data_IF_744944631054
#
_entry.id   IF_744944631054
#
_cell.length_a   1.000
_cell.length_b   1.000
_cell.length_c   1.000
_cell.angle_alpha   90.00
_cell.angle_beta   90.00
_cell.angle_gamma   90.00
#
_symmetry.space_group_name_H-M   'P 1'
#
loop_
_entity.id
_entity.type
_entity.pdbx_description
1 polymer ?
#
# COMPACT_ATOMS: atom_id res chain seq x y z
N UNK A 1 20.76 35.08 -1.28
CA UNK A 1 19.95 33.96 -0.31
C UNK A 1 19.41 33.65 -0.34
N UNK A 2 18.80 32.61 -0.99
CA UNK A 2 17.70 31.63 -1.04
C UNK A 2 16.04 32.26 -0.12
N UNK A 3 15.65 32.68 -0.23
CA UNK A 3 14.48 32.95 0.29
C UNK A 3 12.90 32.00 0.90
N UNK A 4 12.37 31.86 1.83
CA UNK A 4 11.39 30.83 1.91
C UNK A 4 10.16 30.63 0.30
N UNK A 5 9.66 32.39 0.47
CA UNK A 5 8.72 33.07 -0.93
C UNK A 5 9.39 32.51 -2.20
N UNK A 6 10.83 32.36 -2.22
CA UNK A 6 11.50 31.52 -3.60
C UNK A 6 11.44 29.93 -3.59
N UNK A 7 10.94 29.79 -2.55
CA UNK A 7 11.10 28.15 -2.29
C UNK A 7 9.51 27.84 -2.79
N UNK A 8 8.79 28.73 -2.26
CA UNK A 8 7.53 28.68 -2.58
C UNK A 8 7.15 29.08 -3.88
N UNK A 9 7.78 29.39 -4.33
CA UNK A 9 7.50 30.47 -5.91
C UNK A 9 7.95 29.43 -6.88
N UNK A 10 9.15 28.73 -6.70
CA UNK A 10 9.51 27.78 -7.57
C UNK A 10 8.73 26.68 -7.61
N UNK A 11 7.97 25.80 -6.51
CA UNK A 11 7.17 25.09 -6.54
C UNK A 11 5.88 24.95 -6.84
N UNK A 12 5.58 25.84 -7.43
CA UNK A 12 4.46 26.10 -8.11
C UNK A 12 4.69 26.90 -9.40
N UNK A 13 5.53 26.55 -10.42
CA UNK A 13 6.01 26.25 -11.69
C UNK A 13 5.70 25.06 -12.16
N UNK A 14 4.72 25.79 -13.52
CA UNK A 14 4.29 24.58 -14.33
C UNK A 14 5.44 23.38 -14.89
N UNK A 15 5.61 22.27 -14.65
CA UNK A 15 7.02 21.76 -15.15
C UNK A 15 7.11 21.55 -17.02
N UNK A 16 5.82 21.25 -17.00
CA UNK A 16 5.68 20.70 -18.74
C UNK A 16 5.85 22.49 -19.77
N UNK A 17 5.59 23.42 -18.98
CA UNK A 17 5.62 25.03 -19.05
C UNK A 17 7.32 25.34 -19.11
N UNK A 18 8.02 24.69 -18.03
CA UNK A 18 8.85 24.90 -17.80
C UNK A 18 10.31 23.87 -18.67
N UNK A 19 9.51 23.03 -18.69
CA UNK A 19 10.83 22.02 -19.63
C UNK A 19 10.91 22.08 -20.96
N UNK A 20 9.53 22.91 -21.21
CA UNK A 20 9.42 23.68 -22.72
C UNK A 20 10.47 25.23 -22.96
N UNK A 21 10.45 25.79 -21.75
CA UNK A 21 11.57 27.12 -22.18
C UNK A 21 12.99 26.51 -22.09
N UNK A 22 13.39 25.35 -21.88
CA UNK A 22 14.56 24.57 -21.68
C UNK A 22 14.68 23.83 -23.21
N UNK A 23 14.24 23.52 -24.22
CA UNK A 23 13.70 23.15 -25.53
C UNK A 23 13.98 21.91 -25.27
N UNK A 24 12.76 21.12 -24.09
CA UNK A 24 12.90 19.92 -23.89
C UNK A 24 11.23 19.81 -24.06
N UNK A 25 11.08 18.60 -25.41
CA UNK A 25 9.15 18.34 -25.45
C UNK A 25 9.06 17.35 -24.71
N UNK A 26 7.56 17.71 -24.39
CA UNK A 26 6.46 16.45 -23.66
C UNK A 26 5.43 16.05 -24.51
N UNK A 27 4.79 14.73 -24.14
CA UNK A 27 3.11 14.59 -24.86
C UNK A 27 2.31 14.88 -24.23
N UNK A 28 1.56 15.35 -24.98
CA UNK A 28 0.17 15.79 -23.63
C UNK A 28 -0.67 14.06 -24.30
N UNK A 29 -0.81 13.83 -23.24
CA UNK A 29 -1.56 12.71 -22.92
C UNK A 29 -3.06 12.89 -22.10
N UNK A 30 -3.95 13.21 -22.41
CA UNK A 30 -5.41 13.25 -21.96
C UNK A 30 -4.96 14.90 -21.07
N UNK A 31 -5.17 15.02 -19.58
CA UNK A 31 -5.07 16.13 -18.66
C UNK A 31 -3.75 16.48 -18.43
N UNK A 32 -2.55 15.25 -18.42
CA UNK A 32 -1.15 15.33 -17.91
C UNK A 32 -0.74 15.55 -19.38
N UNK A 33 0.62 15.91 -18.96
CA UNK A 33 1.86 15.40 -19.96
C UNK A 33 2.81 14.23 -19.23
N UNK A 34 3.35 13.43 -20.58
CA UNK A 34 4.22 12.18 -20.44
C UNK A 34 5.82 13.40 -20.60
N UNK A 35 6.90 12.71 -20.58
CA UNK A 35 8.21 13.37 -20.79
C UNK A 35 8.89 11.75 -20.81
N UNK A 36 9.62 11.48 -21.53
CA UNK A 36 10.36 10.73 -21.54
C UNK A 36 11.68 11.51 -21.18
N UNK A 37 12.06 10.59 -19.89
CA UNK A 37 13.60 10.79 -18.91
C UNK A 37 14.35 9.85 -19.14
N UNK A 38 15.55 9.81 -18.86
CA UNK A 38 16.88 8.81 -18.98
C UNK A 38 16.10 7.91 -18.50
N UNK A 39 15.29 7.84 -17.04
CA UNK A 39 15.13 6.64 -16.41
C UNK A 39 13.88 5.62 -16.78
N UNK A 40 13.13 6.37 -17.84
CA UNK A 40 11.71 5.94 -17.99
C UNK A 40 10.16 7.03 -18.11
N UNK A 41 9.21 6.80 -18.37
CA UNK A 41 8.41 7.55 -18.42
C UNK A 41 8.10 8.56 -17.20
N UNK A 42 7.87 9.57 -17.24
CA UNK A 42 7.25 10.73 -16.35
C UNK A 42 6.10 11.19 -16.60
N UNK A 43 4.84 10.88 -15.96
CA UNK A 43 3.87 11.92 -16.12
C UNK A 43 4.06 12.85 -15.27
N UNK A 44 3.23 14.20 -15.87
CA UNK A 44 3.51 15.66 -15.60
C UNK A 44 2.49 16.10 -15.09
N UNK A 45 1.24 16.86 -14.44
CA UNK A 45 0.52 17.26 -14.31
C UNK A 45 0.50 18.74 -13.20
N UNK A 46 0.59 20.05 -13.79
CA UNK A 46 1.27 21.61 -13.25
C UNK A 46 2.52 21.18 -12.83
N UNK A 47 2.29 21.65 -11.29
CA UNK A 47 3.38 21.38 -10.59
C UNK A 47 3.53 19.78 -9.52
N UNK A 48 3.32 19.09 -10.00
CA UNK A 48 3.16 17.51 -9.75
C UNK A 48 4.13 16.62 -11.00
N UNK A 49 4.83 15.98 -10.65
CA UNK A 49 5.36 14.80 -11.81
C UNK A 49 5.34 13.66 -10.50
N UNK A 50 5.74 12.24 -11.43
CA UNK A 50 5.59 10.90 -10.92
C UNK A 50 6.46 10.27 -11.99
N UNK A 51 7.01 9.45 -11.53
CA UNK A 51 7.73 8.34 -12.18
C UNK A 51 7.20 7.13 -11.38
N UNK A 52 6.43 6.35 -12.92
CA UNK A 52 5.79 4.96 -12.52
C UNK A 52 7.11 3.94 -11.73
N UNK A 53 8.17 4.24 -13.06
CA UNK A 53 9.31 3.36 -13.18
C UNK A 53 9.73 3.49 -11.68
N UNK A 54 10.66 4.71 -11.58
CA UNK A 54 11.23 4.74 -10.34
C UNK A 54 10.04 5.08 -8.59
N UNK A 55 9.10 4.75 -9.20
CA UNK A 55 7.84 5.05 -7.86
C UNK A 55 8.27 6.01 -7.23
N UNK A 56 8.99 7.01 -7.69
CA UNK A 56 8.83 8.89 -6.74
C UNK A 56 8.23 9.51 -7.79
N UNK A 57 7.67 10.46 -7.14
CA UNK A 57 7.37 12.15 -7.58
C UNK A 57 7.40 13.11 -6.66
N UNK A 58 7.06 14.47 -7.27
CA UNK A 58 7.66 15.59 -6.20
C UNK A 58 6.73 16.44 -7.14
N UNK A 59 7.54 17.57 -6.56
CA UNK A 59 7.37 18.96 -7.05
C UNK A 59 8.71 19.50 -7.92
N UNK A 60 8.19 20.61 -8.84
CA UNK A 60 9.68 21.04 -9.41
C UNK A 60 10.90 21.41 -9.03
N UNK A 61 11.43 21.61 -7.66
CA UNK A 61 12.58 21.67 -7.19
C UNK A 61 13.08 20.78 -7.02
N UNK A 62 12.37 19.33 -6.73
CA UNK A 62 12.73 18.00 -6.34
C UNK A 62 13.10 17.31 -7.87
N UNK A 63 11.95 17.67 -8.76
CA UNK A 63 12.23 17.43 -10.35
C UNK A 63 13.76 17.53 -11.01
N UNK A 64 14.17 18.82 -10.78
CA UNK A 64 15.31 19.34 -11.65
C UNK A 64 16.48 18.80 -10.80
N UNK A 65 16.56 19.07 -9.65
CA UNK A 65 17.43 18.41 -8.93
C UNK A 65 17.60 16.69 -9.53
N UNK A 66 16.71 16.09 -9.41
CA UNK A 66 16.97 14.41 -9.71
C UNK A 66 17.18 14.23 -11.23
N UNK A 67 16.25 14.95 -11.99
CA UNK A 67 16.79 14.72 -13.71
C UNK A 67 17.86 15.18 -14.33
N UNK A 68 18.22 16.69 -13.66
CA UNK A 68 19.08 17.82 -14.06
C UNK A 68 20.46 17.95 -13.41
N UNK A 69 20.48 16.72 -12.09
CA UNK A 69 21.56 16.59 -11.47
C UNK A 69 22.10 18.22 -10.88
N UNK A 70 20.98 19.00 -10.65
CA UNK A 70 21.43 20.17 -9.90
C UNK A 70 21.49 20.56 -8.24
N UNK A 71 22.27 21.05 -7.79
CA UNK A 71 21.80 21.72 -6.19
C UNK A 71 20.97 22.42 -5.94
N UNK A 72 20.35 21.83 -4.84
CA UNK A 72 19.23 22.90 -4.47
C UNK A 72 18.87 24.78 -4.69
N UNK A 73 20.09 24.76 -4.54
CA UNK A 73 20.41 26.20 -4.70
C UNK A 73 20.04 27.03 -6.26
N UNK A 74 20.83 25.70 -7.48
CA UNK A 74 20.37 26.25 -8.75
C UNK A 74 19.34 25.50 -9.38
N UNK A 75 18.51 24.41 -8.68
CA UNK A 75 17.52 24.15 -9.12
C UNK A 75 16.36 25.04 -8.52
N UNK A 76 16.22 26.01 -7.37
CA UNK A 76 15.60 27.17 -7.27
C UNK A 76 15.75 28.69 -8.16
N UNK A 77 16.65 28.32 -8.30
CA UNK A 77 17.37 29.84 -9.25
C UNK A 77 17.13 29.04 -10.72
N UNK A 78 17.20 28.30 -11.47
CA UNK A 78 17.09 28.01 -12.68
C UNK A 78 15.45 27.91 -12.83
N UNK A 79 14.28 27.04 -11.92
CA UNK A 79 12.94 27.36 -11.69
C UNK A 79 12.87 29.20 -11.75
N UNK A 80 13.15 30.28 -11.19
CA UNK A 80 12.17 31.22 -11.50
C UNK A 80 13.16 32.13 -12.51
N UNK A 81 13.80 30.95 -13.33
CA UNK A 81 13.94 32.30 -14.59
C UNK A 81 15.68 32.46 -14.67
N UNK A 82 16.55 32.55 -13.61
CA UNK A 82 18.19 33.21 -13.70
C UNK A 82 18.43 32.30 -14.44
N UNK A 83 19.68 33.18 -15.72
CA UNK A 83 20.48 31.95 -16.35
C UNK A 83 21.20 30.61 -16.36
N UNK A 84 19.99 29.63 -16.42
CA UNK A 84 20.45 28.25 -16.16
C UNK A 84 20.35 27.44 -17.57
N UNK A 85 21.31 27.12 -18.37
CA UNK A 85 21.16 26.20 -19.38
C UNK A 85 20.97 24.84 -18.79
N UNK A 86 20.48 24.02 -18.78
CA UNK A 86 20.09 22.48 -18.55
C UNK A 86 20.57 21.61 -19.49
N UNK A 87 21.72 21.02 -18.63
CA UNK A 87 22.00 20.22 -19.22
C UNK A 87 21.56 18.78 -19.27
N UNK A 88 20.71 18.32 -19.69
CA UNK A 88 20.73 16.67 -19.54
C UNK A 88 21.96 16.17 -19.44
N UNK A 89 22.38 15.88 -18.26
CA UNK A 89 23.30 15.05 -18.01
C UNK A 89 22.91 13.68 -18.97
N UNK A 90 23.81 13.11 -20.22
CA UNK A 90 24.23 12.38 -20.27
C UNK A 90 24.13 11.30 -19.22
N UNK A 91 23.20 10.37 -18.76
CA UNK A 91 23.42 9.92 -18.06
C UNK A 91 23.95 8.37 -18.56
N UNK A 92 24.97 8.48 -19.00
CA UNK A 92 25.89 6.75 -19.09
C UNK A 92 25.21 6.21 -17.82
N UNK A 93 24.27 4.96 -18.53
CA UNK A 93 23.46 4.27 -17.35
C UNK A 93 24.51 3.69 -16.62
N UNK A 94 24.61 4.53 -15.47
CA UNK A 94 25.29 3.30 -14.55
C UNK A 94 24.09 2.55 -14.35
N UNK A 95 24.64 0.89 -15.01
CA UNK A 95 23.70 -0.15 -14.34
C UNK A 95 23.68 0.28 -13.47
N UNK A 96 22.38 0.28 -13.01
CA UNK A 96 21.92 0.10 -11.93
C UNK A 96 21.96 -1.22 -11.34
N UNK A 97 22.99 -0.99 -10.20
CA UNK A 97 23.59 -2.05 -9.28
C UNK A 97 22.29 -3.19 -9.16
N UNK A 98 21.64 -3.81 -10.14
CA UNK A 98 20.32 -4.33 -9.59
C UNK A 98 20.20 -4.78 -8.25
N UNK A 99 19.54 -3.79 -7.27
CA UNK A 99 19.15 -4.08 -6.32
C UNK A 99 18.46 -5.48 -5.52
N UNK A 100 19.50 -6.20 -5.31
CA UNK A 100 19.29 -7.75 -5.04
C UNK A 100 17.99 -7.67 -3.71
N UNK A 101 16.74 -8.02 -4.43
CA UNK A 101 15.85 -8.64 -3.39
C UNK A 101 16.73 -9.69 -2.44
N UNK A 102 15.79 -8.95 -1.18
CA UNK A 102 16.50 -9.70 0.10
C UNK A 102 15.42 -9.95 1.02
N UNK A 103 14.82 -11.25 1.14
CA UNK A 103 14.29 -11.76 2.45
C UNK A 103 14.72 -11.08 3.88
N UNK A 104 14.40 -10.62 4.73
CA UNK A 104 14.60 -10.20 5.97
C UNK A 104 15.05 -11.62 6.60
N UNK A 105 15.21 -11.58 7.80
CA UNK A 105 16.00 -12.71 8.63
C UNK A 105 14.79 -13.08 9.11
N UNK A 106 14.19 -14.07 9.51
CA UNK A 106 12.99 -14.49 10.29
C UNK A 106 13.26 -14.42 11.46
N UNK A 107 12.72 -14.27 12.73
CA UNK A 107 13.05 -14.36 14.04
C UNK A 107 12.76 -15.92 14.50
N UNK A 108 13.14 -16.33 15.66
CA UNK A 108 12.97 -17.75 15.96
C UNK A 108 11.32 -17.88 16.61
N UNK A 109 10.60 -16.46 17.18
CA UNK A 109 9.23 -16.50 17.43
C UNK A 109 8.93 -15.08 16.73
N UNK A 110 7.27 -15.28 17.01
CA UNK A 110 6.40 -14.16 16.32
C UNK A 110 5.75 -13.92 17.95
N UNK A 111 6.59 -13.67 19.06
CA UNK A 111 5.70 -13.14 20.27
C UNK A 111 5.09 -11.19 19.69
N UNK A 112 5.94 -10.44 18.96
CA UNK A 112 5.99 -9.10 19.22
C UNK A 112 4.74 -9.20 18.39
N UNK A 113 4.93 -9.97 17.30
CA UNK A 113 3.96 -9.74 15.73
C UNK A 113 2.82 -10.15 16.06
N UNK A 114 2.52 -11.81 16.84
CA UNK A 114 2.12 -12.06 17.20
C UNK A 114 0.73 -11.26 18.18
N UNK A 115 1.31 -10.49 18.70
CA UNK A 115 0.60 -9.60 20.32
C UNK A 115 0.16 -8.35 19.56
N UNK A 116 0.82 -7.92 18.76
CA UNK A 116 0.47 -6.59 17.55
C UNK A 116 -0.80 -6.91 16.97
N UNK A 117 -0.75 -7.96 16.15
CA UNK A 117 -1.99 -8.20 15.28
C UNK A 117 -3.01 -8.99 15.92
N UNK A 118 -3.16 -9.49 16.85
CA UNK A 118 -4.22 -9.67 17.76
C UNK A 118 -4.47 -9.02 18.60
N UNK A 119 -3.99 -8.23 19.65
CA UNK A 119 -4.42 -7.65 20.28
C UNK A 119 -4.06 -6.03 20.43
N UNK A 120 -3.88 -5.32 19.57
CA UNK A 120 -3.75 -3.87 19.02
C UNK A 120 -4.32 -4.16 17.97
N UNK A 121 -4.71 -4.83 16.78
CA UNK A 121 -5.68 -4.78 15.59
C UNK A 121 -6.33 -6.11 15.68
N UNK A 122 -6.20 -6.47 16.60
CA UNK A 122 -7.92 -7.31 16.72
C UNK A 122 -7.90 -8.55 15.55
N UNK A 123 -6.89 -9.23 15.05
CA UNK A 123 -7.31 -9.64 14.37
C UNK A 123 -7.62 -11.21 14.85
N UNK A 124 -8.12 -11.97 14.28
CA UNK A 124 -8.21 -13.37 15.03
C UNK A 124 -7.18 -14.62 14.95
N UNK A 125 -6.66 -14.69 15.75
CA UNK A 125 -5.27 -15.68 16.02
C UNK A 125 -5.43 -17.07 15.28
N UNK A 126 -6.32 -17.57 14.78
CA UNK A 126 -6.73 -18.68 14.22
C UNK A 126 -5.94 -18.34 12.50
N UNK A 127 -6.18 -17.06 12.39
CA UNK A 127 -6.30 -16.55 11.31
C UNK A 127 -4.80 -16.22 10.61
N UNK A 128 -4.29 -15.96 12.12
CA UNK A 128 -2.99 -15.50 12.13
C UNK A 128 -1.68 -16.17 12.04
N UNK A 129 -2.18 -18.01 12.58
CA UNK A 129 -1.73 -18.98 12.82
C UNK A 129 -1.87 -19.73 11.03
N UNK A 130 -3.21 -19.33 10.59
CA UNK A 130 -3.02 -19.55 8.82
C UNK A 130 -2.09 -19.47 8.41
N UNK A 131 -1.73 -18.07 8.31
CA UNK A 131 -0.78 -17.19 7.57
C UNK A 131 0.51 -17.70 8.01
N UNK A 132 0.88 -18.04 9.07
CA UNK A 132 2.47 -18.12 9.58
C UNK A 132 3.06 -19.59 8.89
N UNK A 133 1.41 -20.38 9.48
CA UNK A 133 1.91 -21.65 8.76
C UNK A 133 2.14 -21.80 7.20
N UNK A 134 1.21 -21.29 6.41
CA UNK A 134 1.48 -21.09 5.29
C UNK A 134 3.07 -20.43 4.82
N UNK A 135 3.76 -19.30 5.75
CA UNK A 135 4.80 -18.96 5.39
C UNK A 135 4.65 -17.62 4.27
N UNK A 136 3.18 -17.12 5.05
CA UNK A 136 2.66 -15.89 4.22
C UNK A 136 3.15 -14.70 5.58
N UNK A 137 3.38 -14.88 6.86
CA UNK A 137 3.63 -14.38 8.20
C UNK A 137 5.06 -14.23 8.76
N UNK A 138 5.75 -13.58 9.17
CA UNK A 138 6.83 -14.05 10.08
C UNK A 138 6.70 -12.47 10.55
N UNK A 139 7.92 -12.86 11.80
CA UNK A 139 8.33 -11.16 12.24
C UNK A 139 9.81 -11.34 12.13
N UNK A 140 10.48 -10.07 11.57
CA UNK A 140 11.95 -10.27 11.36
C UNK A 140 12.72 -10.41 12.57
N UNK A 141 14.10 -10.88 12.37
CA UNK A 141 14.92 -11.08 13.29
C UNK A 141 15.15 -9.51 14.01
N UNK A 142 15.74 -8.78 13.35
CA UNK A 142 16.92 -7.52 13.28
C UNK A 142 15.03 -6.37 13.99
N UNK A 143 13.96 -5.51 13.62
CA UNK A 143 13.30 -5.13 14.08
C UNK A 143 11.93 -5.40 14.29
N UNK A 144 12.06 -6.86 14.45
CA UNK A 144 10.52 -7.41 15.06
C UNK A 144 9.15 -6.61 13.82
N UNK A 145 9.68 -6.68 13.00
CA UNK A 145 8.32 -6.09 12.25
C UNK A 145 7.37 -7.09 11.99
N UNK A 146 6.55 -6.84 11.41
CA UNK A 146 5.25 -7.48 10.71
C UNK A 146 5.68 -7.44 8.98
N UNK A 147 6.16 -9.09 8.90
CA UNK A 147 6.67 -9.61 7.42
C UNK A 147 4.95 -10.11 6.94
N UNK A 148 4.47 -9.64 5.57
CA UNK A 148 3.51 -9.93 5.04
C UNK A 148 4.52 -10.44 3.28
N UNK A 149 4.26 -11.65 3.18
CA UNK A 149 5.19 -12.48 1.92
C UNK A 149 3.91 -12.69 0.67
N UNK A 150 4.50 -12.09 -0.16
CA UNK A 150 3.82 -12.85 -1.71
C UNK A 150 4.82 -13.53 -2.03
N UNK A 151 3.49 -14.18 -2.84
CA UNK A 151 4.29 -15.12 -3.71
C UNK A 151 3.81 -15.56 -5.02
N UNK A 152 5.03 -15.82 -5.96
CA UNK A 152 4.00 -16.35 -7.22
C UNK A 152 3.15 -17.68 -7.48
N UNK A 153 2.91 -17.56 -8.38
CA UNK A 153 2.16 -18.68 -8.68
C UNK A 153 2.60 -20.23 -8.19
N UNK A 154 3.72 -20.33 -8.13
CA UNK A 154 4.99 -21.79 -7.76
C UNK A 154 5.52 -21.45 -6.94
N UNK A 155 4.75 -20.46 -5.97
CA UNK A 155 4.98 -20.66 -4.59
C UNK A 155 6.63 -20.03 -4.20
N UNK A 156 6.90 -19.32 -4.77
CA UNK A 156 8.23 -18.98 -4.90
C UNK A 156 7.70 -16.97 -3.96
N UNK A 157 8.85 -17.07 -3.28
CA UNK A 157 8.59 -15.26 -3.10
C UNK A 157 9.42 -14.49 -3.37
N UNK A 158 8.37 -13.23 -4.13
CA UNK A 158 8.82 -12.44 -4.52
C UNK A 158 8.44 -10.97 -4.05
N UNK A 159 7.70 -10.73 -3.06
CA UNK A 159 7.60 -9.49 -2.59
C UNK A 159 7.18 -9.66 -1.33
N UNK A 160 7.74 -8.38 -0.18
CA UNK A 160 8.14 -8.68 1.07
C UNK A 160 7.35 -6.94 1.46
N UNK A 161 6.35 -6.94 2.25
CA UNK A 161 5.99 -5.68 2.91
C UNK A 161 5.92 -5.80 4.44
N UNK A 162 6.76 -4.70 4.73
CA UNK A 162 7.09 -4.56 6.12
C UNK A 162 5.88 -3.56 7.05
N UNK A 163 5.99 -3.97 7.79
CA UNK A 163 4.59 -3.27 9.34
C UNK A 163 5.69 -2.85 10.37
N UNK A 164 5.97 -1.82 11.02
CA UNK A 164 6.12 -1.82 12.24
C UNK A 164 5.11 -2.28 13.41
N UNK A 165 5.34 -2.96 14.24
CA UNK A 165 5.00 -2.97 15.41
C UNK A 165 5.29 -2.38 16.51
N UNK A 166 5.67 -1.71 16.36
CA UNK A 166 6.28 -0.37 18.30
C UNK A 166 5.19 0.49 17.41
N UNK A 167 4.27 0.75 18.39
CA UNK A 167 3.20 1.22 19.48
C UNK A 167 2.93 3.06 18.36
N UNK A 168 4.14 3.54 18.77
CA UNK A 168 3.64 5.23 17.85
C UNK A 168 4.35 4.90 16.48
N UNK A 169 4.96 3.72 15.75
CA UNK A 169 5.58 3.72 14.65
C UNK A 169 4.78 3.87 13.20
N UNK A 170 4.32 4.89 12.13
CA UNK A 170 4.14 4.61 11.32
C UNK A 170 4.61 3.87 10.12
N UNK A 171 5.67 3.55 10.03
CA UNK A 171 6.65 2.50 9.29
C UNK A 171 5.90 1.45 8.56
N UNK A 172 5.66 1.74 7.00
CA UNK A 172 5.37 0.56 6.49
C UNK A 172 5.74 0.90 4.81
N UNK A 173 6.26 -0.74 4.65
CA UNK A 173 6.88 -0.39 3.16
C UNK A 173 7.32 -1.61 2.61
N UNK A 174 7.30 -1.32 1.41
CA UNK A 174 8.18 -2.66 0.41
C UNK A 174 9.74 -2.92 0.64
N UNK A 175 10.32 -3.97 0.57
CA UNK A 175 11.93 -4.37 0.66
C UNK A 175 12.01 -4.07 -0.53
N UNK A 176 13.32 -3.45 -0.90
CA UNK A 176 13.99 -3.23 -2.38
C UNK A 176 13.57 -4.16 -3.07
N UNK A 177 13.65 -4.13 -3.95
CA UNK A 177 13.55 -4.97 -5.46
C UNK A 177 12.37 -6.04 -5.44
N UNK A 178 11.64 -6.23 -4.65
CA UNK A 178 10.10 -6.25 -4.39
C UNK A 178 9.38 -6.84 -5.88
N UNK A 179 8.99 -7.55 -6.28
CA UNK A 179 7.93 -7.56 -7.34
C UNK A 179 6.29 -7.29 -6.90
N UNK A 180 5.84 -6.10 -8.06
CA UNK A 180 4.60 -5.34 -7.41
C UNK A 180 3.31 -6.66 -8.01
N UNK A 181 3.90 -7.76 -8.97
CA UNK A 181 3.05 -8.34 -9.83
C UNK A 181 2.76 -9.09 -8.10
N UNK A 182 4.04 -9.75 -6.89
CA UNK A 182 3.47 -10.42 -6.11
C UNK A 182 3.09 -10.04 -4.92
N UNK A 183 2.27 -8.92 -4.89
CA UNK A 183 2.17 -8.71 -3.53
C UNK A 183 1.87 -9.53 -2.90
N UNK A 184 1.01 -9.46 -1.21
CA UNK A 184 0.67 -10.16 -0.35
C UNK A 184 -0.90 -10.62 -0.79
N UNK A 185 -0.69 -12.18 -1.01
CA UNK A 185 -1.94 -12.53 -1.12
C UNK A 185 -1.82 -13.86 -0.62
N UNK A 186 -3.25 -14.73 -0.77
CA UNK A 186 -3.82 -15.64 -0.83
C UNK A 186 -4.84 -16.36 -2.18
N UNK A 187 -4.26 -17.18 -2.14
CA UNK A 187 -4.98 -18.13 -3.87
C UNK A 187 -5.88 -18.97 -3.35
N UNK A 188 -7.30 -18.51 -3.24
CA UNK A 188 -8.24 -19.86 -3.03
C UNK A 188 -8.75 -20.64 -4.56
N UNK A 189 -9.66 -21.28 -4.45
CA UNK A 189 -10.09 -22.21 -5.09
C UNK A 189 -11.76 -21.49 -6.02
N UNK A 190 -12.16 -20.56 -5.18
CA UNK A 190 -13.63 -20.29 -5.81
C UNK A 190 -13.39 -19.46 -6.87
N UNK A 191 -14.28 -18.50 -7.54
CA UNK A 191 -14.69 -17.62 -8.65
C UNK A 191 -13.94 -16.25 -8.10
N UNK A 192 -13.82 -16.14 -6.71
CA UNK A 192 -13.84 -14.76 -6.04
C UNK A 192 -12.42 -14.29 -6.06
N UNK A 193 -12.36 -12.90 -6.26
CA UNK A 193 -11.06 -12.48 -5.61
C UNK A 193 -11.55 -10.94 -4.77
N UNK A 194 -10.59 -11.05 -3.38
CA UNK A 194 -11.13 -9.15 -2.75
C UNK A 194 -9.66 -9.30 -2.88
N UNK A 195 -10.02 -7.55 -3.07
CA UNK A 195 -8.60 -6.67 -3.31
C UNK A 195 -8.99 -5.52 -2.21
N UNK A 196 -7.54 -5.48 -1.03
CA UNK A 196 -7.31 -4.51 -0.37
C UNK A 196 -6.44 -3.74 -0.23
N UNK A 197 -6.55 -2.37 0.33
CA UNK A 197 -5.23 -1.40 0.20
C UNK A 197 -3.79 -2.25 1.01
N UNK A 198 -3.97 -2.68 2.12
CA UNK A 198 -3.10 -3.52 3.02
C UNK A 198 -3.42 -4.70 3.71
N UNK A 199 -2.23 -5.43 3.80
CA UNK A 199 -2.42 -6.74 4.44
C UNK A 199 -3.19 -6.76 5.91
N UNK A 200 -3.42 -5.63 7.22
CA UNK A 200 -3.98 -5.64 7.71
C UNK A 200 -5.42 -5.39 7.69
N UNK A 201 -5.87 -4.92 6.64
CA UNK A 201 -7.26 -4.73 6.43
C UNK A 201 -7.71 -5.91 5.58
N UNK A 202 -7.00 -6.66 5.30
CA UNK A 202 -7.26 -7.79 4.33
C UNK A 202 -7.12 -8.94 5.75
N UNK A 203 -6.55 -8.70 6.37
CA UNK A 203 -6.52 -10.21 7.44
C UNK A 203 -8.07 -9.55 8.88
N UNK A 204 -8.08 -8.40 8.50
CA UNK A 204 -9.06 -8.17 9.80
C UNK A 204 -10.58 -8.22 8.76
N UNK A 205 -10.70 -8.13 7.38
CA UNK A 205 -12.09 -8.79 6.90
C UNK A 205 -12.01 -10.26 6.66
N UNK A 206 -11.14 -11.16 6.43
CA UNK A 206 -11.01 -12.11 6.65
C UNK A 206 -11.77 -12.72 8.54
N UNK A 207 -11.11 -11.95 9.31
CA UNK A 207 -11.24 -12.06 10.63
C UNK A 207 -12.38 -11.91 11.04
N UNK A 208 -13.38 -11.29 10.01
CA UNK A 208 -14.70 -10.72 10.36
C UNK A 208 -15.86 -12.14 9.33
N UNK A 209 -15.11 -12.52 8.18
CA UNK A 209 -15.30 -13.03 7.83
C UNK A 209 -15.11 -14.45 7.44
N UNK A 210 -15.25 -15.10 8.86
CA UNK A 210 -14.29 -16.63 8.57
C UNK A 210 -14.70 -18.01 7.94
N UNK A 211 -16.25 -17.94 7.88
CA UNK A 211 -16.94 -18.59 7.04
C UNK A 211 -16.30 -18.71 5.63
N UNK A 212 -15.86 -19.82 5.15
CA UNK A 212 -15.34 -20.25 3.82
C UNK A 212 -14.03 -19.51 3.40
N UNK A 213 -13.97 -18.57 4.16
CA UNK A 213 -12.79 -17.60 3.51
C UNK A 213 -11.58 -18.70 2.71
N UNK A 214 -11.26 -19.81 3.07
CA UNK A 214 -10.11 -20.20 2.59
C UNK A 214 -10.29 -20.70 1.29
N UNK A 215 -11.58 -20.70 0.29
CA UNK A 215 -11.89 -20.90 -1.09
C UNK A 215 -11.70 -19.89 -1.82
N UNK A 216 -11.81 -18.61 -1.04
CA UNK A 216 -11.69 -17.01 -1.65
C UNK A 216 -9.92 -17.03 -2.46
N UNK A 217 -10.02 -15.85 -3.23
CA UNK A 217 -8.68 -15.01 -3.55
C UNK A 217 -8.75 -13.81 -2.91
N UNK A 218 -7.94 -13.71 -2.44
CA UNK A 218 -7.18 -12.15 -1.75
C UNK A 218 -6.41 -11.72 -1.93
N UNK A 219 -6.09 -10.22 -2.02
CA UNK A 219 -4.70 -9.39 -2.56
C UNK A 219 -4.51 -7.99 -1.77
N UNK A 220 -3.51 -8.08 -0.82
CA UNK A 220 -3.44 -6.72 -0.78
C UNK A 220 -2.46 -5.92 -1.68
N UNK A 221 -2.79 -4.76 -2.18
CA UNK A 221 -2.16 -4.13 -2.64
C UNK A 221 -0.45 -3.76 -2.81
N UNK A 222 -0.65 -3.47 -1.26
CA UNK A 222 0.99 -2.75 -0.42
C UNK A 222 1.55 -0.97 -1.39
N UNK A 223 0.42 -0.25 -1.80
CA UNK A 223 0.95 0.60 -2.80
C UNK A 223 0.87 0.08 -4.11
N UNK A 224 1.10 -1.14 -4.49
CA UNK A 224 1.58 -1.60 -6.13
C UNK A 224 0.07 -1.03 -7.05
N UNK A 225 -0.83 -0.55 -7.18
CA UNK A 225 -1.87 0.50 -8.02
C UNK A 225 -2.25 -0.22 -9.00
N UNK A 226 -2.61 -1.48 -8.05
CA UNK A 226 -3.73 -2.67 -8.60
C UNK A 226 -3.01 -3.95 -9.43
N UNK A 227 -1.91 -3.66 -9.61
CA UNK A 227 -1.03 -4.56 -10.32
C UNK A 227 -0.91 -6.21 -9.82
N UNK A 228 -1.13 -6.38 -8.69
CA UNK A 228 -1.15 -7.86 -7.95
C UNK A 228 -2.42 -8.27 -8.51
N UNK A 229 -3.34 -7.36 -8.19
CA UNK A 229 -4.93 -8.02 -8.63
C UNK A 229 -5.22 -8.34 -9.94
N UNK A 230 -4.44 -7.30 -11.11
CA UNK A 230 -4.93 -7.92 -12.14
C UNK A 230 -3.88 -9.19 -12.90
N UNK A 231 -2.69 -9.44 -12.24
CA UNK A 231 -1.89 -10.45 -12.20
C UNK A 231 -2.65 -11.84 -11.77
N UNK A 232 -3.16 -11.71 -10.67
CA UNK A 232 -3.61 -12.59 -9.93
C UNK A 232 -5.28 -13.14 -10.78
N UNK A 233 -5.59 -11.84 -11.73
CA UNK A 233 -6.69 -12.59 -12.73
C UNK A 233 -6.31 -12.99 -13.93
N UNK A 234 -4.82 -12.46 -14.40
CA UNK A 234 -4.39 -13.15 -15.88
C UNK A 234 -4.18 -14.85 -15.10
N UNK A 235 -3.30 -15.15 -14.06
CA UNK A 235 -2.86 -15.96 -13.51
C UNK A 235 -4.28 -17.40 -13.43
N UNK A 236 -5.17 -16.90 -13.15
CA UNK A 236 -6.52 -17.96 -12.60
C UNK A 236 -7.54 -17.28 -13.49
N UNK A 237 -7.86 -17.58 -14.14
CA UNK A 237 -8.75 -17.88 -14.97
C UNK A 237 -10.51 -18.34 -14.81
N UNK A 238 -10.08 -18.89 -13.87
CA UNK A 238 -11.40 -19.28 -13.31
C UNK A 238 -12.19 -17.82 -12.32
N UNK A 239 -10.96 -16.66 -11.84
CA UNK A 239 -12.06 -15.71 -11.35
C UNK A 239 -12.67 -15.23 -12.11
N UNK A 240 -13.89 -14.70 -11.43
CA UNK A 240 -15.52 -13.63 -12.81
C UNK A 240 -15.58 -12.94 -11.79
N UNK A 241 -15.87 -12.74 -10.78
CA UNK A 241 -15.84 -11.70 -9.69
C UNK A 241 -14.92 -11.23 -9.18
N UNK A 242 -14.62 -10.00 -8.74
CA UNK A 242 -13.95 -9.10 -8.26
C UNK A 242 -14.76 -7.96 -7.04
N UNK A 243 -14.19 -8.22 -6.14
CA UNK A 243 -15.03 -7.47 -4.95
C UNK A 243 -13.74 -6.34 -4.41
N UNK A 244 -14.10 -5.30 -4.51
CA UNK A 244 -12.81 -3.75 -4.29
C UNK A 244 -13.00 -3.37 -3.09
N UNK A 245 -12.33 -3.68 -2.07
CA UNK A 245 -12.29 -3.62 -0.52
C UNK A 245 -11.49 -2.72 -0.02
N UNK A 246 -11.06 -1.52 -0.68
CA UNK A 246 -10.24 -0.27 -0.44
C UNK A 246 -11.09 0.62 0.52
N UNK A 247 -9.90 1.20 0.91
CA UNK A 247 -10.80 2.22 2.45
C UNK A 247 -11.78 3.05 1.82
N UNK A 248 -12.76 3.66 3.00
CA UNK A 248 -13.65 4.29 2.59
C UNK A 248 -13.58 5.72 2.78
N UNK A 249 -12.74 6.10 1.92
CA UNK A 249 -12.09 7.55 1.45
C UNK A 249 -11.76 8.27 0.07
N UNK A 250 -11.57 9.36 -0.11
CA UNK A 250 -11.49 9.75 -1.18
C UNK A 250 -10.64 8.81 -2.16
N UNK A 251 -9.26 9.02 -1.85
CA UNK A 251 -8.46 7.90 -2.36
C UNK A 251 -8.61 6.19 -2.69
N UNK A 252 -8.99 5.95 -1.80
CA UNK A 252 -10.11 4.32 -1.95
C UNK A 252 -11.04 4.20 -3.14
N UNK A 253 -11.81 5.48 -3.11
CA UNK A 253 -12.94 5.58 -3.87
C UNK A 253 -12.12 5.96 -5.52
N UNK A 254 -11.18 6.83 -5.35
CA UNK A 254 -10.63 6.98 -6.89
C UNK A 254 -9.85 5.65 -7.15
N UNK A 255 -8.58 4.73 -6.27
CA UNK A 255 -8.28 3.71 -6.36
C UNK A 255 -9.27 2.73 -6.84
N UNK A 256 -10.28 2.84 -6.74
CA UNK A 256 -11.40 1.45 -6.88
C UNK A 256 -11.75 1.65 -7.98
N UNK A 257 -12.19 3.12 -8.98
CA UNK A 257 -12.85 2.99 -10.24
C UNK A 257 -11.42 3.11 -11.08
N UNK A 258 -9.92 3.62 -10.52
CA UNK A 258 -9.02 3.14 -11.40
C UNK A 258 -8.33 1.81 -12.00
N UNK A 259 -8.78 0.74 -10.79
CA UNK A 259 -8.84 -0.79 -10.59
C UNK A 259 -9.51 -1.34 -11.41
N UNK A 260 -10.89 -1.20 -11.22
CA UNK A 260 -12.16 -1.76 -12.25
C UNK A 260 -12.00 -1.33 -13.54
N UNK A 261 -11.48 -0.10 -14.02
CA UNK A 261 -11.26 0.35 -15.20
C UNK A 261 -9.99 -0.63 -16.11
N UNK A 262 -8.90 -0.81 -15.01
CA UNK A 262 -8.11 -1.80 -15.61
C UNK A 262 -8.57 -3.02 -15.60
N UNK A 263 -9.30 -3.59 -15.19
CA UNK A 263 -10.11 -5.38 -14.84
C UNK A 263 -10.99 -5.16 -15.79
N UNK A 264 -11.80 -4.43 -16.24
CA UNK A 264 -12.19 -4.35 -17.50
C UNK A 264 -11.63 -4.56 -18.83
N UNK A 265 -10.80 -3.55 -19.07
CA UNK A 265 -9.65 -4.08 -20.23
C UNK A 265 -8.76 -4.88 -20.38
N UNK A 266 -9.09 -6.20 -19.15
CA UNK A 266 -8.85 -7.36 -19.19
C UNK A 266 -9.87 -8.60 -19.69
N UNK A 267 -11.03 -8.22 -19.47
CA UNK A 267 -12.15 -9.11 -20.07
C UNK A 267 -13.42 -8.62 -19.39
N UNK A 268 -14.59 -9.32 -19.68
CA UNK A 268 -15.91 -9.56 -18.31
C UNK A 268 -15.74 -9.89 -17.09
N UNK A 269 -15.78 -9.06 -16.56
CA UNK A 269 -15.31 -9.21 -14.85
C UNK A 269 -16.94 -8.61 -13.91
N UNK A 270 -17.56 -9.49 -13.19
CA UNK A 270 -18.65 -8.75 -12.19
C UNK A 270 -17.67 -8.16 -11.25
N UNK A 271 -17.67 -6.63 -10.93
CA UNK A 271 -16.72 -5.66 -10.20
C UNK A 271 -17.92 -5.55 -9.16
N UNK A 272 -17.44 -5.39 -7.89
CA UNK A 272 -18.36 -5.52 -6.76
C UNK A 272 -16.81 -3.84 -5.56
N UNK A 273 -17.99 -3.10 -5.51
CA UNK A 273 -17.12 -2.64 -4.26
C UNK A 273 -17.84 -2.78 -3.21
N UNK A 274 -17.07 -3.29 -2.26
CA UNK A 274 -17.31 -3.46 -0.61
C UNK A 274 -16.94 -2.05 0.19
N UNK A 275 -17.47 -1.62 0.94
CA UNK A 275 -17.04 -0.61 1.82
C UNK A 275 -16.97 -0.70 3.56
N UNK A 276 -15.94 -0.53 4.17
CA UNK A 276 -15.97 -0.84 5.48
C UNK A 276 -16.65 0.26 6.40
N UNK A 277 -17.38 0.22 7.64
CA UNK A 277 -17.97 1.31 7.94
C UNK A 277 -17.23 1.98 8.83
N UNK A 278 -15.96 1.95 9.03
CA UNK A 278 -15.29 3.26 9.42
C UNK A 278 -14.33 3.45 8.27
N UNK A 279 -13.13 4.02 8.66
CA UNK A 279 -12.35 4.27 7.62
C UNK A 279 -11.82 3.19 6.84
N UNK A 280 -10.99 2.12 7.30
CA UNK A 280 -10.66 1.10 6.82
C UNK A 280 -11.20 -0.05 7.74
N UNK A 281 -11.10 -1.35 6.87
CA UNK A 281 -11.31 -2.82 7.82
C UNK A 281 -10.42 -3.01 9.03
N UNK A 282 -9.79 -2.25 9.21
CA UNK A 282 -9.47 -2.89 10.55
C UNK A 282 -9.74 -2.03 11.92
N UNK A 283 -10.38 -0.75 11.47
CA UNK A 283 -11.54 0.41 12.40
C UNK A 283 -12.19 -0.58 12.65
N UNK A 284 -13.04 -1.17 11.42
CA UNK A 284 -14.57 -1.42 11.41
C UNK A 284 -14.13 -3.30 12.72
N UNK A 285 -13.16 -4.34 12.73
CA UNK A 285 -12.72 -5.29 13.25
C UNK A 285 -12.66 -4.54 15.00
N UNK A 286 -12.05 -3.34 15.19
CA UNK A 286 -11.80 -3.10 16.63
C UNK A 286 -12.81 -2.57 17.41
N UNK A 287 -13.65 -1.45 16.55
CA UNK A 287 -14.94 -1.43 16.85
C UNK A 287 -16.15 -2.32 17.15
N UNK A 288 -16.59 -3.15 16.46
CA UNK A 288 -16.32 -4.45 17.03
C UNK A 288 -16.37 -4.95 18.03
N UNK A 289 -15.04 -5.16 18.59
CA UNK A 289 -14.35 -5.94 19.70
C UNK A 289 -14.69 -5.24 20.78
N UNK A 290 -14.84 -3.64 20.68
CA UNK A 290 -14.90 -3.10 21.62
C UNK A 290 -16.36 -3.29 22.25
N UNK A 291 -17.62 -3.26 21.47
CA UNK A 291 -18.75 -3.26 21.63
C UNK A 291 -18.61 -5.00 22.26
N UNK A 292 -18.78 -5.88 21.76
CA UNK A 292 -18.41 -7.01 22.17
C UNK A 292 -17.67 -7.13 23.75
N UNK A 293 -17.07 -6.50 23.96
CA UNK A 293 -16.25 -6.63 25.28
C UNK A 293 -16.82 -5.55 26.62
N UNK A 294 -17.73 -4.61 25.92
CA UNK A 294 -18.92 -4.34 26.89
C UNK A 294 -19.73 -4.70 27.46
N UNK A 295 -20.13 -5.43 26.49
CA UNK A 295 -21.27 -6.50 26.93
C UNK A 295 -20.90 -7.92 27.11
N UNK A 296 -19.77 -8.23 27.08
CA UNK A 296 -19.35 -9.40 28.34
C UNK A 296 -19.17 -8.30 29.60
N UNK A 297 -18.77 -7.56 29.60
CA UNK A 297 -18.61 -6.54 30.93
C UNK A 297 -20.23 -6.52 31.52
N UNK A 298 -21.01 -6.07 31.30
CA UNK A 298 -22.12 -5.57 31.42
C UNK A 298 -22.85 -6.56 31.98
N UNK A 299 -22.87 -7.85 30.86
CA UNK A 299 -23.45 -9.57 31.95
C UNK A 299 -22.56 -9.75 33.00
N UNK A 300 -21.53 -9.31 33.05
CA UNK A 300 -20.91 -9.91 34.17
C UNK A 300 -21.13 -9.09 35.90
N UNK A 301 -21.62 -7.64 35.51
CA UNK A 301 -22.27 -7.19 36.51
C UNK A 301 -23.22 -6.92 36.80
N UNK A 302 -24.04 -7.68 36.20
CA UNK A 302 -25.40 -8.22 35.98
C UNK A 302 -26.26 -9.28 36.69
N UNK A 303 -24.98 -10.25 36.56
CA UNK A 303 -24.58 -12.23 37.66
C UNK A 303 -24.25 -11.73 38.58
N UNK A 304 -23.66 -10.56 39.27
CA UNK A 304 -22.61 -10.44 40.64
C UNK A 304 -23.86 -9.81 40.91
N UNK A 305 -25.14 -8.94 40.81
CA UNK A 305 -25.03 -7.96 41.91
C UNK A 305 -26.80 -9.12 41.82
N UNK A 306 -26.82 -10.17 40.75
CA UNK A 306 -28.07 -11.19 41.79
C UNK A 306 -27.89 -12.00 42.86
N UNK A 307 -26.24 -12.79 42.65
CA UNK A 307 -25.69 -13.62 43.83
C UNK A 307 -25.71 -12.73 45.46
N UNK A 308 -25.95 -10.79 45.15
CA UNK A 308 -25.69 -10.56 46.72
C UNK A 308 -26.86 -10.49 47.45
N UNK A 309 -28.10 -11.20 47.14
CA UNK A 309 -29.58 -11.40 47.81
C UNK A 309 -29.33 -12.39 48.58
N UNK A 310 -28.88 -13.14 48.97
CA UNK A 310 -29.33 -14.11 50.28
C UNK A 310 -28.02 -14.27 51.12
N UNK A 311 -28.10 -13.08 51.99
CA UNK A 311 -27.71 -13.39 53.37
C UNK A 311 -28.01 -12.30 54.76
N UNK A 312 -29.13 -12.55 54.78
CA UNK A 312 -29.88 -11.37 56.03
C UNK A 312 -30.62 -12.19 56.35
N UNK A 313 -31.43 -13.15 56.94
CA UNK A 313 -32.44 -13.63 57.94
C UNK A 313 -32.19 -15.06 58.51
N UNK A 314 -31.65 -15.07 59.68
CA UNK A 314 -32.21 -16.18 60.92
C UNK A 314 -31.52 -14.87 62.34
#
# INVERSE_FOLDING_TARGET
MITKNDIENANMIDIASYLKTQGISTKRVGSAYEWESPTGKVSIKGNRWYSQYEMVGGYPINFVMKYFNLEFKDAVSSLLGNSYTLKLDTYEREEKKTKKFVIPKKNDNMSKVFFYLRDERCIDERIINVFTKAGLLFEDAEFHNAIFVGKNAEGQIKHIHKRSTLKDSTFKGNTEASDPECSFNWRGKSNRLFVFEAPIDMLSYISMHKEGWRHHSYVALCSTAGIAALKLLKDNSNINTVYLCLDNDEAGTQGSKRIAEQIHSLGEYDIWRLFPENKDWNEDIQSQNKIDNKEESNDVVDNEDQNKLTIGEI
#
